data_IF_443923528630
#
_entry.id   IF_443923528630
#
_cell.length_a   1.000
_cell.length_b   1.000
_cell.length_c   1.000
_cell.angle_alpha   90.00
_cell.angle_beta   90.00
_cell.angle_gamma   90.00
#
_symmetry.space_group_name_H-M   'P 1'
#
loop_
_entity.id
_entity.type
_entity.pdbx_description
1 polymer ?
#
# COMPACT_ATOMS: atom_id res chain seq x y z
N UNK A 1 -14.86 1.42 9.18
CA UNK A 1 -13.68 1.21 8.46
C UNK A 1 -14.19 -0.50 7.47
N UNK A 2 -13.96 0.15 6.34
CA UNK A 2 -14.24 -0.97 4.60
C UNK A 2 -12.92 -1.06 4.75
N UNK A 3 -12.58 -2.64 4.05
CA UNK A 3 -11.48 -3.01 3.70
C UNK A 3 -11.90 -3.66 2.23
N UNK A 4 -11.59 -3.36 0.89
CA UNK A 4 -12.03 -3.65 0.02
C UNK A 4 -10.57 -4.42 -0.93
N UNK A 5 -10.59 -5.99 -1.17
CA UNK A 5 -9.39 -6.45 -1.58
C UNK A 5 -9.84 -6.28 -2.86
N UNK A 6 -8.50 -6.03 -3.92
CA UNK A 6 -8.57 -5.56 -5.68
C UNK A 6 -7.75 -6.77 -5.88
N UNK A 7 -7.48 -7.65 -5.79
CA UNK A 7 -6.72 -8.74 -6.27
C UNK A 7 -5.26 -8.88 -5.75
N UNK A 8 -4.70 -10.30 -5.80
CA UNK A 8 -3.37 -10.01 -5.52
C UNK A 8 -2.95 -9.79 -4.53
N UNK A 9 -2.10 -8.65 -3.71
CA UNK A 9 -1.96 -8.41 -2.54
C UNK A 9 -2.23 -6.83 -2.50
N UNK A 10 -3.16 -6.08 -3.24
CA UNK A 10 -4.25 -4.72 -3.36
C UNK A 10 -5.18 -4.53 -2.82
N UNK A 11 -5.30 -4.07 -1.61
CA UNK A 11 -6.14 -3.91 -0.67
C UNK A 11 -6.24 -1.87 -0.78
N UNK A 12 -7.45 -1.85 -0.48
CA UNK A 12 -7.72 -0.49 -0.18
C UNK A 12 -8.69 -0.60 1.04
N UNK A 13 -7.84 0.29 2.32
CA UNK A 13 -8.96 0.21 3.72
C UNK A 13 -9.00 1.80 3.75
N UNK A 14 -10.38 2.19 3.76
CA UNK A 14 -11.25 3.40 3.81
C UNK A 14 -11.84 3.50 5.27
N UNK A 15 -11.71 4.93 6.05
CA UNK A 15 -11.81 4.56 7.41
C UNK A 15 -12.57 6.63 7.48
N UNK A 16 -13.51 7.10 8.04
CA UNK A 16 -13.75 8.24 7.38
C UNK A 16 -13.92 8.38 6.16
N UNK A 17 -13.11 10.05 6.33
CA UNK A 17 -12.60 10.40 4.54
C UNK A 17 -11.26 9.59 4.33
N UNK A 18 -10.44 9.20 5.43
CA UNK A 18 -8.70 8.14 5.08
C UNK A 18 -9.25 7.20 4.33
N UNK A 19 -8.46 7.36 3.28
CA UNK A 19 -7.70 6.15 2.30
C UNK A 19 -6.39 5.67 2.20
N UNK A 20 -6.14 4.45 2.55
CA UNK A 20 -4.95 4.03 1.88
C UNK A 20 -5.06 2.54 1.43
N UNK A 21 -4.52 3.09 0.34
CA UNK A 21 -3.96 1.80 -1.06
C UNK A 21 -2.39 0.74 -0.37
N UNK A 22 -2.82 -0.31 -0.68
CA UNK A 22 -1.72 -1.08 -0.12
C UNK A 22 -0.77 -1.87 -1.44
N UNK A 23 -0.04 -2.22 -1.90
CA UNK A 23 0.54 -2.75 -2.93
C UNK A 23 -0.33 -2.81 -3.93
N UNK A 24 -0.54 -1.07 -4.54
CA UNK A 24 -1.44 -1.21 -5.99
C UNK A 24 -0.79 -1.58 -7.29
N UNK A 25 -1.61 -2.50 -7.87
CA UNK A 25 -0.96 -2.82 -9.07
C UNK A 25 -0.65 -2.15 -10.14
N UNK A 26 0.16 -2.19 -10.88
CA UNK A 26 0.75 -0.70 -11.48
C UNK A 26 0.36 -1.59 -13.25
N UNK A 27 0.37 -0.50 -14.49
CA UNK A 27 -0.65 -0.86 -15.22
C UNK A 27 0.49 -1.69 -16.12
N UNK A 28 1.97 -2.20 -15.87
CA UNK A 28 2.70 -2.72 -16.58
C UNK A 28 2.71 -4.22 -16.30
N UNK A 29 1.64 -4.86 -14.81
CA UNK A 29 1.30 -5.86 -14.61
C UNK A 29 0.43 -6.94 -15.42
N UNK A 30 0.54 -7.93 -15.57
CA UNK A 30 -0.30 -9.19 -16.14
C UNK A 30 -1.83 -8.71 -15.19
N UNK A 31 -1.86 -8.51 -14.17
CA UNK A 31 -2.78 -8.71 -12.92
C UNK A 31 -3.90 -7.64 -13.45
N UNK A 32 -5.03 -7.79 -13.22
CA UNK A 32 -6.44 -6.56 -13.34
C UNK A 32 -6.23 -5.44 -12.29
N UNK A 33 -5.68 -4.31 -12.69
CA UNK A 33 -5.26 -3.37 -11.95
C UNK A 33 -6.97 -2.66 -11.58
N UNK A 34 -7.28 -1.82 -10.84
CA UNK A 34 -8.32 -0.70 -9.81
C UNK A 34 -7.69 0.55 -9.73
N UNK A 35 -8.26 1.94 -10.08
CA UNK A 35 -7.84 3.30 -10.01
C UNK A 35 -8.65 3.98 -8.87
N UNK A 36 -7.83 4.57 -8.04
CA UNK A 36 -9.21 5.04 -7.00
C UNK A 36 -7.90 6.23 -6.47
N UNK A 37 -8.42 7.09 -6.01
CA UNK A 37 -7.65 7.85 -4.97
C UNK A 37 -7.59 7.77 -3.75
N UNK A 38 -6.36 7.95 -3.12
CA UNK A 38 -5.90 7.37 -1.49
C UNK A 38 -5.52 8.53 -1.00
N UNK A 39 -4.98 8.61 0.56
CA UNK A 39 -4.37 9.89 0.98
C UNK A 39 -2.80 9.13 1.20
N UNK A 40 -2.88 7.87 1.25
CA UNK A 40 -1.69 6.70 1.91
C UNK A 40 -1.75 5.96 0.80
N UNK A 41 -0.29 5.65 0.32
CA UNK A 41 -0.23 4.24 -0.26
C UNK A 41 0.99 4.03 -0.02
N UNK A 42 0.70 2.52 0.38
CA UNK A 42 2.21 1.47 0.90
C UNK A 42 2.66 0.76 -0.39
N UNK A 43 3.45 0.69 -0.40
CA UNK A 43 4.75 -0.35 -1.37
C UNK A 43 5.39 -1.05 -0.48
N UNK A 44 4.99 -2.37 -0.16
CA UNK A 44 6.12 -3.65 0.04
C UNK A 44 6.87 -3.78 -0.91
N UNK A 45 6.87 -3.84 -1.71
CA UNK A 45 7.97 -4.68 -2.93
C UNK A 45 7.80 -3.89 -4.19
N UNK A 46 8.85 -3.57 -4.63
CA UNK A 46 9.03 -2.95 -5.73
C UNK A 46 8.85 -4.34 -7.17
N UNK A 47 7.69 -4.30 -7.35
CA UNK A 47 7.60 -5.14 -8.90
C UNK A 47 6.22 -4.54 -9.23
N UNK A 48 6.07 -4.73 -10.30
CA UNK A 48 4.50 -4.55 -11.10
C UNK A 48 3.29 -4.77 -10.34
N UNK A 49 3.44 -5.97 -9.61
CA UNK A 49 2.14 -6.60 -8.61
C UNK A 49 1.77 -5.92 -7.48
N UNK A 50 2.92 -5.24 -7.40
CA UNK A 50 2.63 -4.45 -5.79
C UNK A 50 3.39 -3.03 -6.13
N UNK A 51 4.01 -2.31 -7.22
CA UNK A 51 4.03 -1.08 -6.89
C UNK A 51 3.76 -0.47 -8.65
N UNK A 52 2.49 0.18 -8.05
CA UNK A 52 1.19 0.19 -9.07
C UNK A 52 0.95 2.40 -8.29
N UNK A 53 1.79 3.09 -7.98
CA UNK A 53 1.47 4.29 -6.92
C UNK A 53 0.39 5.30 -8.25
N UNK A 54 1.03 5.29 -9.79
CA UNK A 54 -0.02 6.06 -10.66
C UNK A 54 -1.73 5.50 -10.60
N UNK A 55 -2.21 4.34 -9.92
CA UNK A 55 -2.97 4.08 -9.99
C UNK A 55 -3.68 4.48 -8.35
N UNK A 56 -3.45 5.64 -7.50
CA UNK A 56 -4.12 5.68 -6.29
C UNK A 56 -3.95 7.25 -6.29
N UNK A 57 -3.63 8.23 -7.16
CA UNK A 57 -3.38 9.18 -7.32
C UNK A 57 -4.77 9.32 -8.16
N UNK A 58 -5.96 10.31 -7.83
CA UNK A 58 -7.23 10.45 -8.69
C UNK A 58 -7.80 12.04 -7.98
N UNK A 59 -8.25 12.74 -8.95
CA UNK A 59 -8.90 13.67 -9.01
C UNK A 59 -8.03 14.78 -7.79
N UNK A 60 -8.63 15.20 -6.61
CA UNK A 60 -7.68 15.98 -5.73
C UNK A 60 -6.83 15.13 -4.97
N UNK A 61 -6.83 14.27 -4.71
CA UNK A 61 -6.28 13.51 -3.62
C UNK A 61 -4.76 13.04 -4.44
N UNK A 62 -3.72 13.69 -4.20
CA UNK A 62 -2.05 13.08 -4.46
C UNK A 62 -1.83 12.76 -3.14
N UNK A 63 -1.67 11.03 -3.53
CA UNK A 63 -1.08 10.18 -2.20
C UNK A 63 -0.13 10.24 -2.18
N UNK A 64 0.47 10.19 -0.74
CA UNK A 64 1.81 10.06 0.20
C UNK A 64 1.75 8.90 -0.26
N UNK A 65 3.07 8.54 -0.40
CA UNK A 65 3.89 7.02 -1.02
C UNK A 65 4.82 6.61 -0.01
N UNK A 66 4.76 5.88 0.14
CA UNK A 66 5.85 4.78 1.21
C UNK A 66 6.18 3.80 0.79
N UNK A 67 7.23 3.74 0.57
CA UNK A 67 8.04 2.69 -0.09
C UNK A 67 9.07 1.94 0.45
N UNK A 68 9.44 2.19 1.70
CA UNK A 68 10.61 1.42 2.71
C UNK A 68 10.51 1.40 4.27
N UNK A 69 11.60 0.87 4.97
CA UNK A 69 11.22 0.81 6.13
C UNK A 69 11.50 1.72 6.68
N UNK A 70 10.73 2.12 7.97
CA UNK A 70 10.75 3.27 8.78
C UNK A 70 9.64 3.81 9.57
N UNK A 71 9.76 4.67 10.59
CA UNK A 71 8.07 5.14 11.50
C UNK A 71 7.35 6.05 10.54
N UNK A 72 6.11 6.59 10.12
CA UNK A 72 5.50 7.35 9.31
C UNK A 72 4.50 7.87 10.57
N UNK A 73 3.81 8.83 10.34
CA UNK A 73 3.08 9.83 10.90
C UNK A 73 1.91 10.81 9.60
N UNK A 74 0.97 10.17 9.15
CA UNK A 74 0.48 10.48 7.92
C UNK A 74 -1.45 10.88 7.92
N UNK A 75 -1.41 12.37 8.96
CA UNK A 75 -3.02 12.23 8.88
C UNK A 75 -3.62 11.56 10.17
N UNK A 76 -2.77 11.61 11.12
CA UNK A 76 -2.65 10.95 12.35
C UNK A 76 -2.88 9.57 12.08
N UNK A 77 -2.84 8.80 11.33
CA UNK A 77 -2.09 7.37 10.53
C UNK A 77 -1.04 6.92 11.47
N UNK A 78 -0.91 6.26 12.29
CA UNK A 78 0.57 6.01 12.54
C UNK A 78 0.82 4.04 11.41
N UNK A 79 1.93 4.24 11.15
CA UNK A 79 2.33 3.59 10.28
C UNK A 79 4.09 3.11 10.30
N UNK A 80 4.30 1.84 10.76
CA UNK A 80 5.57 1.41 11.00
C UNK A 80 6.17 0.25 9.53
N UNK A 81 7.20 0.39 8.83
CA UNK A 81 7.46 -0.20 8.03
C UNK A 81 9.14 -0.62 8.52
N UNK A 82 8.98 -2.62 8.19
CA UNK A 82 10.25 -3.22 8.51
C UNK A 82 10.45 -4.10 7.71
N UNK A 83 12.04 -3.98 7.55
CA UNK A 83 12.83 -4.12 6.45
C UNK A 83 12.67 -5.99 6.22
N UNK A 84 12.58 -6.63 5.32
CA UNK A 84 12.41 -7.92 5.39
C UNK A 84 13.08 -8.30 3.79
N UNK A 85 12.96 -9.47 2.96
CA UNK A 85 13.30 -9.99 2.06
C UNK A 85 11.96 -10.85 1.42
N UNK A 86 11.56 -10.35 -0.02
CA UNK A 86 10.72 -11.32 -0.57
C UNK A 86 11.90 -12.55 -1.83
N UNK A 87 11.23 -13.20 -2.39
CA UNK A 87 11.81 -13.97 -3.55
C UNK A 87 10.84 -14.18 -4.70
N UNK A 88 9.70 -12.87 -4.44
CA UNK A 88 8.65 -12.83 -5.22
C UNK A 88 9.10 -12.52 -6.93
N UNK A 89 8.75 -13.54 -7.62
CA UNK A 89 9.33 -12.79 -9.23
C UNK A 89 10.64 -13.62 -9.61
N UNK A 90 11.14 -14.57 -8.66
CA UNK A 90 12.19 -15.82 -8.90
C UNK A 90 13.56 -14.99 -8.32
N UNK A 91 13.53 -13.90 -7.78
CA UNK A 91 14.83 -12.65 -7.27
C UNK A 91 14.38 -12.44 -5.96
N UNK A 92 15.50 -12.64 -5.33
CA UNK A 92 15.52 -11.89 -3.81
C UNK A 92 15.84 -10.20 -3.62
N UNK A 93 14.68 -9.56 -3.15
CA UNK A 93 14.06 -8.24 -3.42
C UNK A 93 14.18 -7.76 -2.46
N UNK A 94 14.37 -6.45 -1.78
CA UNK A 94 14.02 -5.74 -0.42
C UNK A 94 12.20 -5.39 -0.26
N UNK A 95 11.85 -6.14 0.69
CA UNK A 95 10.16 -5.85 0.52
C UNK A 95 10.29 -5.07 2.33
N UNK A 96 9.39 -4.35 2.10
CA UNK A 96 8.95 -3.26 3.71
C UNK A 96 7.46 -4.37 4.34
N UNK A 97 7.54 -4.64 5.45
CA UNK A 97 6.72 -5.36 6.04
C UNK A 97 5.88 -3.84 6.80
N UNK A 98 4.66 -3.63 6.63
CA UNK A 98 3.65 -2.62 7.15
C UNK A 98 2.80 -3.07 8.36
N UNK A 99 2.94 -2.58 9.36
CA UNK A 99 1.85 -2.24 10.44
C UNK A 99 1.06 -1.07 10.07
N UNK A 100 0.11 -0.68 10.34
CA UNK A 100 -0.77 0.84 10.52
C UNK A 100 -1.92 0.47 11.45
N UNK A 101 -1.62 1.06 12.19
CA UNK A 101 -2.56 1.72 13.58
C UNK A 101 -3.28 2.95 13.20
N UNK A 102 -4.71 1.94 13.30
CA UNK A 102 -5.95 3.13 12.68
C UNK A 102 -7.12 2.86 13.67
N UNK A 103 -7.20 3.79 14.65
CA UNK A 103 -9.04 3.41 15.16
C UNK A 103 -8.52 2.37 16.41
N UNK A 104 -7.48 2.08 17.08
CA UNK A 104 -7.60 1.65 17.90
C UNK A 104 -7.12 -0.20 17.41
N UNK A 105 -6.86 -0.29 16.02
CA UNK A 105 -6.75 -1.70 15.65
C UNK A 105 -5.35 -1.34 14.66
N UNK A 106 -4.46 -2.45 14.65
CA UNK A 106 -3.42 -3.15 14.18
C UNK A 106 -3.56 -4.11 12.68
N UNK A 107 -3.32 -3.01 11.90
CA UNK A 107 -3.50 -4.12 10.05
C UNK A 107 -2.05 -4.34 9.78
N UNK A 108 -1.82 -5.56 9.25
CA UNK A 108 -0.48 -5.59 9.13
C UNK A 108 -0.72 -6.19 7.74
N UNK A 109 0.69 -5.61 6.73
CA UNK A 109 0.36 -5.89 5.30
C UNK A 109 2.05 -7.21 5.32
N UNK A 110 2.43 -8.32 4.43
CA UNK A 110 3.56 -8.85 5.40
C UNK A 110 4.31 -8.99 4.07
#
# INVERSE_FOLDING_TARGET
MIITYHGADFFKVSFGDTTIAVNPISKDSKLKSTKFGSDITLVSLNSPDHNGVDVTSRGEKESFVIQGPGEYEVSGVFIKGFLSKSVYGGSERINTIYTVHLEGMNLCFL
#
